data_IF_165875887021
#
_entry.id   IF_165875887021
#
_cell.length_a   1.000
_cell.length_b   1.000
_cell.length_c   1.000
_cell.angle_alpha   90.00
_cell.angle_beta   90.00
_cell.angle_gamma   90.00
#
_symmetry.space_group_name_H-M   'P 1'
#
loop_
_entity.id
_entity.type
_entity.pdbx_description
1 polymer ?
#
# COMPACT_ATOMS: atom_id res chain seq x y z
N UNK A 1 -7.35 11.83 10.41
CA UNK A 1 -6.26 12.52 11.76
C UNK A 1 -4.90 13.53 11.38
N UNK A 2 -4.38 14.48 12.40
CA UNK A 2 -3.02 14.86 11.69
C UNK A 2 -2.12 13.62 12.31
N UNK A 3 -0.97 14.16 11.89
CA UNK A 3 -0.15 12.85 11.97
C UNK A 3 0.20 12.87 13.60
N UNK A 4 0.76 13.89 14.56
CA UNK A 4 0.48 13.90 15.17
C UNK A 4 -0.01 12.93 16.64
N UNK A 5 -1.15 13.03 15.75
CA UNK A 5 -2.19 11.82 16.67
C UNK A 5 -2.01 10.52 16.81
N UNK A 6 -1.81 10.04 15.99
CA UNK A 6 -1.34 8.39 15.74
C UNK A 6 0.26 8.43 15.36
N UNK A 7 0.83 9.09 15.80
CA UNK A 7 2.61 9.42 16.05
C UNK A 7 3.24 9.49 17.33
N UNK A 8 3.53 10.74 17.59
CA UNK A 8 3.92 11.49 18.85
C UNK A 8 3.19 10.97 20.01
N UNK A 9 1.68 11.81 19.46
CA UNK A 9 0.37 11.81 20.15
C UNK A 9 -0.06 10.63 20.77
N UNK A 10 0.63 9.71 20.22
CA UNK A 10 -0.11 8.27 20.49
C UNK A 10 0.96 7.32 21.36
N UNK A 11 2.40 8.06 21.60
CA UNK A 11 3.40 7.32 22.70
C UNK A 11 4.52 6.57 21.91
N UNK A 12 4.59 7.06 20.46
CA UNK A 12 5.34 6.38 19.18
C UNK A 12 7.05 7.28 19.30
N UNK A 13 7.70 6.63 19.87
CA UNK A 13 8.98 7.19 20.26
C UNK A 13 10.12 7.94 19.11
N UNK A 14 9.97 6.25 17.47
CA UNK A 14 10.53 6.43 16.29
C UNK A 14 9.61 5.98 15.74
N UNK A 15 9.71 6.72 14.32
CA UNK A 15 8.61 6.00 13.00
C UNK A 15 9.56 5.67 11.92
N UNK A 16 9.28 4.92 11.16
CA UNK A 16 9.91 4.66 9.81
C UNK A 16 8.82 4.90 8.82
N UNK A 17 9.14 5.95 8.36
CA UNK A 17 8.67 6.69 7.59
C UNK A 17 8.72 6.51 5.76
N UNK A 18 8.06 5.34 5.24
CA UNK A 18 8.26 4.74 3.94
C UNK A 18 7.48 5.96 3.24
N UNK A 19 8.37 6.34 1.38
CA UNK A 19 7.09 6.71 0.72
C UNK A 19 7.30 5.65 -0.70
N UNK A 20 8.23 4.86 -0.76
CA UNK A 20 7.97 3.94 -1.96
C UNK A 20 6.76 3.40 -2.52
N UNK A 21 5.68 3.06 -1.21
CA UNK A 21 4.94 2.31 -1.78
C UNK A 21 3.56 3.44 -1.91
N UNK A 22 3.68 4.66 -2.09
CA UNK A 22 3.10 5.59 -1.92
C UNK A 22 3.50 6.35 -3.28
N UNK A 23 3.96 6.29 -4.59
CA UNK A 23 4.72 7.39 -5.06
C UNK A 23 5.96 8.02 -4.90
N UNK A 24 7.01 7.88 -4.32
CA UNK A 24 8.11 7.87 -4.16
C UNK A 24 8.59 6.98 -5.10
N UNK A 25 10.12 7.13 -5.79
CA UNK A 25 10.75 6.15 -6.23
C UNK A 25 11.46 5.31 -5.16
N UNK A 26 11.90 5.45 -3.89
CA UNK A 26 12.53 5.06 -2.95
C UNK A 26 12.95 5.92 -1.93
N UNK A 27 12.98 5.52 -0.60
CA UNK A 27 12.97 6.20 0.50
C UNK A 27 12.70 6.14 1.70
N UNK A 28 13.59 5.86 2.84
CA UNK A 28 13.11 5.80 3.66
C UNK A 28 13.74 7.35 5.08
N UNK A 29 12.53 7.46 5.92
CA UNK A 29 12.85 8.82 6.92
C UNK A 29 12.75 7.95 7.98
N UNK A 30 13.68 7.87 9.29
CA UNK A 30 13.92 7.75 10.47
C UNK A 30 13.50 8.75 11.43
N UNK A 31 11.98 9.20 12.08
CA UNK A 31 11.60 10.35 12.26
C UNK A 31 11.46 9.87 14.47
N UNK A 32 12.94 10.80 14.54
CA UNK A 32 12.66 10.76 16.05
C UNK A 32 12.12 11.82 16.99
N UNK A 33 10.87 11.19 17.84
CA UNK A 33 9.84 11.95 18.82
C UNK A 33 10.10 11.86 20.30
N UNK A 34 10.99 11.73 20.46
CA UNK A 34 11.47 11.44 21.82
C UNK A 34 12.99 11.98 21.75
N UNK A 35 13.60 12.72 22.69
CA UNK A 35 14.74 13.49 22.93
C UNK A 35 15.72 12.40 23.06
N UNK A 36 17.30 12.47 22.49
CA UNK A 36 18.03 11.55 23.18
C UNK A 36 18.27 10.12 22.09
N UNK A 37 17.22 10.02 21.79
CA UNK A 37 17.47 8.31 21.06
C UNK A 37 18.26 9.11 19.20
N UNK A 38 18.26 10.00 19.27
CA UNK A 38 19.01 9.99 17.97
C UNK A 38 20.65 10.32 18.02
N UNK A 39 21.01 10.53 18.98
CA UNK A 39 22.35 10.99 19.31
C UNK A 39 23.42 10.47 17.95
N UNK A 40 23.72 9.20 18.30
CA UNK A 40 24.50 8.27 17.45
C UNK A 40 24.08 7.77 16.37
N UNK A 41 22.76 7.96 15.90
CA UNK A 41 22.31 7.39 14.25
C UNK A 41 22.38 7.92 13.17
N UNK A 42 23.11 8.75 13.23
CA UNK A 42 23.97 8.84 12.00
C UNK A 42 25.02 8.23 11.40
N UNK A 43 26.09 8.24 12.96
CA UNK A 43 27.05 6.86 12.22
C UNK A 43 25.90 5.29 12.48
N UNK A 44 25.70 4.96 13.20
CA UNK A 44 24.63 3.73 13.43
C UNK A 44 24.17 3.80 11.74
N UNK A 45 23.89 4.65 11.41
CA UNK A 45 22.94 4.87 9.87
C UNK A 45 24.37 4.70 8.52
N UNK A 46 25.47 5.31 9.21
CA UNK A 46 26.63 5.07 7.86
C UNK A 46 26.90 3.61 8.39
N UNK A 47 27.16 3.00 9.09
CA UNK A 47 28.05 1.52 9.57
C UNK A 47 26.97 0.59 8.91
N UNK A 48 25.75 0.81 9.35
CA UNK A 48 24.71 0.01 8.75
C UNK A 48 24.58 0.15 7.22
N UNK A 49 25.68 0.55 6.15
CA UNK A 49 25.18 1.08 5.08
C UNK A 49 24.13 1.66 4.68
N UNK A 50 23.15 2.37 4.99
CA UNK A 50 21.82 3.24 4.85
C UNK A 50 22.55 4.54 4.46
N UNK A 51 23.26 4.88 4.57
CA UNK A 51 23.42 6.03 3.85
C UNK A 51 24.04 6.09 2.53
N UNK A 52 23.38 6.20 1.37
CA UNK A 52 23.46 6.47 0.40
C UNK A 52 24.13 7.87 -0.31
N UNK A 53 24.95 7.63 -1.38
CA UNK A 53 25.89 8.29 -1.72
C UNK A 53 24.78 9.71 -2.19
N UNK A 54 24.67 10.85 -2.14
CA UNK A 54 24.30 12.01 -3.18
C UNK A 54 23.06 12.11 -2.21
N UNK A 55 22.84 11.52 -0.71
CA UNK A 55 21.04 11.65 -0.23
C UNK A 55 20.24 12.90 -0.50
N UNK A 56 20.66 13.80 -1.50
CA UNK A 56 20.33 15.64 -1.74
C UNK A 56 19.10 14.83 -2.68
N UNK A 57 18.84 13.15 -3.73
CA UNK A 57 18.11 13.27 -4.46
C UNK A 57 16.99 12.58 -3.69
N UNK A 58 17.10 12.08 -2.94
CA UNK A 58 16.31 11.03 -1.91
C UNK A 58 15.50 12.45 -1.40
N UNK A 59 16.36 13.16 -0.93
CA UNK A 59 15.76 14.44 0.07
C UNK A 59 15.02 15.79 -0.94
N UNK A 60 15.10 15.32 -2.09
CA UNK A 60 14.11 16.51 -2.82
C UNK A 60 12.95 15.09 -3.48
N UNK A 61 13.06 14.25 -3.29
CA UNK A 61 11.63 13.35 -3.50
C UNK A 61 10.79 13.47 -2.17
N UNK A 62 11.00 13.73 -1.11
CA UNK A 62 10.36 14.22 0.26
C UNK A 62 9.62 15.37 -0.05
N UNK A 63 11.03 16.13 -0.55
CA UNK A 63 10.13 17.58 -0.59
C UNK A 63 8.99 17.93 -1.34
N UNK A 64 9.30 17.02 -2.65
CA UNK A 64 8.14 17.26 -3.40
C UNK A 64 6.68 16.06 -2.99
N UNK A 65 7.07 15.19 -2.50
CA UNK A 65 6.08 14.54 -1.82
C UNK A 65 5.37 14.97 -0.65
N UNK A 66 5.72 15.68 -0.07
CA UNK A 66 5.51 17.20 1.26
C UNK A 66 4.59 17.95 0.23
N UNK A 67 4.73 18.25 -0.50
CA UNK A 67 4.52 19.53 -1.16
C UNK A 67 3.06 19.36 -2.13
N UNK A 68 1.74 20.76 -1.92
CA UNK A 68 0.57 20.77 -1.75
C UNK A 68 0.20 18.73 -1.41
N UNK A 69 -0.01 18.93 -0.45
CA UNK A 69 -0.62 17.54 -0.52
C UNK A 69 -0.12 15.91 -0.77
N UNK A 70 0.70 15.71 -1.95
CA UNK A 70 1.24 14.41 -2.86
C UNK A 70 0.64 13.60 -2.11
N UNK A 71 1.25 13.27 -1.17
CA UNK A 71 1.12 12.05 -0.49
C UNK A 71 -0.03 11.45 -0.10
N UNK A 72 -0.87 12.58 0.65
CA UNK A 72 -2.27 12.69 0.99
C UNK A 72 -2.52 11.94 -0.55
N UNK A 73 -2.93 12.76 -1.86
CA UNK A 73 -3.94 12.61 -2.78
C UNK A 73 -3.24 11.41 -3.37
N UNK A 74 -1.79 10.73 -2.85
CA UNK A 74 -1.81 9.68 -3.58
C UNK A 74 -2.52 7.98 -2.92
N UNK A 75 -2.61 8.62 -1.80
CA UNK A 75 -3.15 7.62 -0.52
C UNK A 75 -4.39 7.54 -0.57
N UNK A 76 -5.41 8.94 -0.73
CA UNK A 76 -6.65 8.56 -0.99
C UNK A 76 -6.83 8.15 -2.15
N UNK A 77 -6.16 8.38 -3.18
CA UNK A 77 -6.52 7.40 -4.48
C UNK A 77 -6.29 5.77 -3.84
N UNK A 78 -5.23 5.88 -3.86
CA UNK A 78 -5.20 4.24 -3.77
C UNK A 78 -6.56 3.20 -2.85
N UNK A 79 -6.76 4.27 -1.97
CA UNK A 79 -8.03 3.92 -0.93
C UNK A 79 -9.22 3.98 -2.39
N UNK A 80 -9.71 5.18 -3.04
CA UNK A 80 -10.62 5.27 -3.21
C UNK A 80 -10.75 4.01 -4.36
N UNK A 81 -9.50 3.78 -5.05
CA UNK A 81 -9.78 2.58 -5.92
C UNK A 81 -9.66 0.97 -5.45
N UNK A 82 -9.40 1.31 -4.06
CA UNK A 82 -9.88 -0.28 -3.16
C UNK A 82 -11.15 -0.19 -3.09
N UNK A 83 -11.50 0.88 -2.73
CA UNK A 83 -13.82 1.39 -2.52
C UNK A 83 -14.12 0.65 -3.63
N UNK A 84 -13.76 0.71 -5.14
CA UNK A 84 -14.12 0.62 -6.55
C UNK A 84 -14.12 -0.96 -6.36
N UNK A 85 -12.96 -1.12 -6.51
CA UNK A 85 -12.64 -2.57 -6.58
C UNK A 85 -13.57 -3.52 -6.10
N UNK A 86 -13.75 -3.15 -4.71
CA UNK A 86 -14.80 -3.84 -3.46
C UNK A 86 -16.29 -3.87 -4.08
N UNK A 87 -16.80 -2.56 -4.66
CA UNK A 87 -18.02 -2.61 -5.12
C UNK A 87 -17.98 -3.23 -6.30
N UNK A 88 -17.20 -3.41 -7.43
CA UNK A 88 -17.04 -4.17 -8.38
C UNK A 88 -17.25 -5.68 -8.20
N UNK A 89 -16.42 -6.08 -7.18
CA UNK A 89 -16.36 -7.22 -6.59
C UNK A 89 -17.86 -8.02 -6.27
N UNK A 90 -18.05 -7.18 -5.36
CA UNK A 90 -19.49 -7.55 -4.36
C UNK A 90 -21.06 -7.16 -5.93
N UNK A 91 -20.61 -6.62 -7.37
CA UNK A 91 -21.49 -6.51 -7.93
C UNK A 91 -21.43 -7.58 -8.29
N UNK A 92 -20.43 -8.38 -9.04
CA UNK A 92 -20.49 -10.01 -9.55
C UNK A 92 -21.28 -11.11 -8.78
N UNK A 93 -21.89 -10.95 -7.19
CA UNK A 93 -22.26 -11.82 -7.01
C UNK A 93 -21.72 -13.03 -6.60
N UNK A 94 -20.60 -13.06 -7.12
CA UNK A 94 -19.68 -14.69 -6.75
C UNK A 94 -18.45 -14.68 -6.15
N UNK A 95 -18.35 -13.11 -5.34
CA UNK A 95 -17.11 -13.28 -4.48
C UNK A 95 -17.61 -12.89 -3.19
N UNK A 96 -16.74 -13.16 -2.34
CA UNK A 96 -17.29 -12.76 -0.84
C UNK A 96 -15.86 -11.99 0.06
N UNK A 97 -16.37 -10.62 0.14
CA UNK A 97 -15.49 -9.88 0.78
C UNK A 97 -15.35 -10.15 2.13
N UNK A 98 -14.31 -10.33 2.89
CA UNK A 98 -14.60 -11.05 4.36
C UNK A 98 -13.95 -10.09 5.21
N UNK A 99 -13.41 -8.73 4.64
CA UNK A 99 -12.89 -7.67 5.42
C UNK A 99 -13.26 -6.38 5.45
N UNK A 100 -13.60 -5.30 6.41
CA UNK A 100 -14.22 -4.32 6.00
C UNK A 100 -12.90 -3.11 5.15
N UNK A 101 -13.32 -2.60 4.07
CA UNK A 101 -12.16 -1.80 3.13
C UNK A 101 -12.09 -0.38 3.80
N UNK A 102 -10.80 -0.35 4.46
CA UNK A 102 -10.67 0.51 5.15
C UNK A 102 -9.31 1.58 4.47
N UNK A 103 -8.18 0.58 4.09
CA UNK A 103 -7.38 0.98 3.09
C UNK A 103 -7.26 0.70 1.72
N UNK A 104 -5.97 0.48 1.24
CA UNK A 104 -5.69 0.31 -0.36
C UNK A 104 -6.04 -1.00 -0.22
N UNK A 105 -5.65 -2.48 0.44
CA UNK A 105 -6.15 -3.55 0.44
C UNK A 105 -7.69 -4.01 0.41
N UNK A 106 -7.94 -5.05 -0.52
CA UNK A 106 -9.17 -5.87 -0.20
C UNK A 106 -8.77 -7.31 -0.14
N UNK A 107 -9.49 -7.92 0.87
CA UNK A 107 -9.78 -9.50 1.12
C UNK A 107 -10.58 -10.04 0.74
N UNK A 108 -10.43 -11.09 0.12
CA UNK A 108 -11.58 -11.35 -0.62
C UNK A 108 -11.52 -13.28 -0.81
N UNK A 109 -12.58 -13.97 -0.67
CA UNK A 109 -12.46 -15.79 -1.18
C UNK A 109 -12.06 -15.81 -2.43
N UNK A 110 -11.43 -16.32 -2.99
CA UNK A 110 -11.54 -17.02 -4.52
C UNK A 110 -11.15 -18.25 -4.93
N UNK A 111 -11.68 -18.90 -5.28
CA UNK A 111 -11.49 -20.56 -5.80
C UNK A 111 -10.16 -20.74 -6.29
N UNK A 112 -9.22 -21.36 -4.84
CA UNK A 112 -8.06 -21.65 -5.92
C UNK A 112 -7.80 -21.43 -7.05
N UNK A 113 -7.78 -22.24 -8.49
CA UNK A 113 -8.02 -22.51 -9.65
C UNK A 113 -8.59 -21.24 -10.36
N UNK A 114 -9.52 -19.96 -10.10
CA UNK A 114 -9.64 -18.91 -10.60
C UNK A 114 -8.51 -18.17 -10.07
N UNK A 115 -7.89 -18.30 -8.86
CA UNK A 115 -6.96 -17.06 -8.58
C UNK A 115 -5.53 -17.25 -9.48
N UNK A 116 -5.21 -18.65 -9.41
CA UNK A 116 -4.04 -19.28 -10.61
C UNK A 116 -4.21 -18.43 -12.11
N UNK A 117 -5.35 -18.76 -12.31
CA UNK A 117 -5.62 -17.89 -14.34
C UNK A 117 -5.58 -16.78 -13.87
N UNK A 118 -6.15 -15.91 -13.01
CA UNK A 118 -6.44 -14.80 -12.96
C UNK A 118 -5.07 -14.26 -12.60
N UNK A 119 -3.72 -14.49 -11.51
CA UNK A 119 -2.80 -14.33 -11.50
C UNK A 119 -1.73 -14.46 -12.71
N UNK A 120 -2.25 -15.05 -13.29
CA UNK A 120 -1.44 -14.77 -14.99
C UNK A 120 -1.10 -13.45 -15.34
N UNK A 121 -2.28 -12.93 -15.11
CA UNK A 121 -2.28 -11.24 -15.90
C UNK A 121 -1.83 -10.03 -14.61
N UNK A 122 -2.73 -10.42 -13.42
CA UNK A 122 -3.35 -9.43 -12.04
C UNK A 122 -2.69 -10.34 -11.10
N UNK A 123 -1.28 -10.16 -10.65
CA UNK A 123 -0.69 -10.34 -9.47
C UNK A 123 -1.27 -10.39 -8.44
N UNK A 124 -1.97 -11.01 -7.26
CA UNK A 124 -2.12 -10.93 -6.11
C UNK A 124 -1.86 -12.06 -4.77
N UNK A 125 -1.54 -11.76 -3.91
CA UNK A 125 -1.08 -12.89 -2.73
C UNK A 125 -2.24 -13.86 -1.86
N UNK A 126 -2.09 -15.10 -1.61
CA UNK A 126 -2.63 -15.65 -1.13
C UNK A 126 -2.45 -15.27 0.59
N UNK A 127 -3.46 -14.90 0.93
CA UNK A 127 -3.61 -14.22 2.61
C UNK A 127 -4.28 -15.54 3.41
N UNK A 128 -4.88 -16.57 2.89
CA UNK A 128 -5.07 -17.22 3.89
C UNK A 128 -5.54 -18.59 3.23
N UNK A 129 -4.36 -19.64 3.11
CA UNK A 129 -4.46 -20.85 2.02
C UNK A 129 -5.54 -21.55 2.60
N UNK A 130 -5.82 -21.75 3.75
CA UNK A 130 -7.10 -22.86 4.41
C UNK A 130 -7.97 -22.31 3.83
N UNK A 131 -8.54 -21.56 3.59
CA UNK A 131 -10.10 -21.21 3.27
C UNK A 131 -9.98 -20.39 1.82
N UNK A 132 -8.93 -19.91 0.73
CA UNK A 132 -8.70 -19.43 -0.09
C UNK A 132 -9.40 -17.91 -0.21
N UNK A 133 -8.67 -17.07 1.00
CA UNK A 133 -8.81 -16.07 0.83
C UNK A 133 -7.40 -14.83 0.27
N UNK A 134 -7.71 -14.28 -0.72
CA UNK A 134 -6.22 -13.35 -1.44
C UNK A 134 -6.72 -12.37 -0.56
N UNK A 135 -5.39 -11.41 -1.08
CA UNK A 135 -5.16 -10.24 -0.53
C UNK A 135 -4.99 -9.49 -1.91
N UNK A 136 -5.95 -8.70 -2.45
CA UNK A 136 -5.75 -7.54 -3.53
C UNK A 136 -5.65 -6.37 -2.87
N UNK A 137 -4.53 -5.47 -3.71
CA UNK A 137 -4.03 -4.52 -3.11
C UNK A 137 -4.07 -3.43 -4.34
N UNK A 138 -4.73 -1.84 -4.15
CA UNK A 138 -4.82 -1.11 -4.96
C UNK A 138 -3.46 -0.43 -5.00
N UNK A 139 -2.90 0.70 -5.67
CA UNK A 139 -1.68 1.54 -5.77
C UNK A 139 -2.13 3.25 -5.85
N UNK A 140 -0.86 4.02 -5.85
CA UNK A 140 -1.10 5.40 -6.23
C UNK A 140 -0.88 5.54 -7.80
N UNK A 141 -1.21 4.87 -8.44
CA UNK A 141 -0.87 4.75 -9.93
C UNK A 141 -2.33 3.86 -10.14
N UNK A 142 -2.43 2.97 -10.06
CA UNK A 142 -4.09 2.11 -10.34
C UNK A 142 -4.88 2.77 -10.66
N UNK A 143 -5.82 2.59 -12.02
CA UNK A 143 -6.97 3.32 -12.64
C UNK A 143 -7.85 2.28 -12.34
N UNK A 144 -8.99 3.17 -13.37
CA UNK A 144 -10.59 2.43 -13.48
C UNK A 144 -10.13 0.94 -14.10
N UNK A 145 -8.92 1.45 -15.36
CA UNK A 145 -9.14 0.30 -16.31
C UNK A 145 -8.56 -0.83 -15.77
N UNK A 146 -7.37 -1.10 -15.05
CA UNK A 146 -6.45 -1.73 -14.48
C UNK A 146 -7.92 -2.53 -13.49
N UNK A 147 -8.74 -2.19 -12.78
CA UNK A 147 -10.07 -2.48 -11.87
C UNK A 147 -11.19 -3.42 -12.96
N UNK A 148 -11.33 -2.49 -14.11
CA UNK A 148 -12.37 -3.28 -14.89
C UNK A 148 -11.84 -4.59 -15.90
N UNK A 149 -10.44 -4.43 -16.04
CA UNK A 149 -9.74 -5.92 -16.77
C UNK A 149 -9.41 -6.89 -15.47
N UNK A 150 -9.32 -6.58 -14.11
CA UNK A 150 -9.24 -7.77 -13.31
C UNK A 150 -10.41 -8.41 -13.23
N UNK A 151 -11.73 -7.38 -13.16
CA UNK A 151 -13.03 -7.89 -13.13
C UNK A 151 -13.39 -8.72 -13.78
N UNK A 152 -13.21 -8.10 -15.41
CA UNK A 152 -13.60 -9.04 -16.37
C UNK A 152 -13.31 -10.32 -16.39
N UNK A 153 -11.98 -10.29 -16.01
CA UNK A 153 -11.24 -12.02 -16.40
C UNK A 153 -11.59 -12.60 -15.18
N UNK A 154 -11.81 -11.70 -14.00
CA UNK A 154 -12.81 -12.70 -13.08
C UNK A 154 -14.06 -13.41 -13.32
N UNK A 155 -14.50 -12.61 -13.93
CA UNK A 155 -16.42 -12.79 -14.19
C UNK A 155 -15.99 -14.31 -15.48
N UNK A 156 -15.44 -14.15 -16.61
CA UNK A 156 -14.32 -15.20 -17.78
C UNK A 156 -14.34 -16.61 -16.81
N UNK A 157 -13.73 -16.36 -15.54
CA UNK A 157 -13.04 -17.57 -14.91
C UNK A 157 -14.04 -18.25 -14.17
N UNK A 158 -14.83 -17.52 -13.38
CA UNK A 158 -15.89 -18.18 -13.24
C UNK A 158 -17.32 -18.87 -13.85
N UNK A 159 -17.31 -18.45 -15.29
CA UNK A 159 -18.24 -18.58 -16.35
C UNK A 159 -17.91 -20.04 -17.17
N UNK A 160 -16.74 -20.15 -16.55
CA UNK A 160 -16.39 -21.58 -17.39
C UNK A 160 -16.46 -22.95 -16.59
#
# INVERSE_FOLDING_TARGET
LPFKAFTAGAGVDVLSFGGTKNGMMYGEAVCFFKPGLSVDFKYIRKQGMQLASKMRFISAQYIAYFRNDLWRKCALHSNSMARLLARKIEQTGKIHITQPVQSNGVFAIIPHEVAENVCEKYFFYPWNEHISEYRLMTSWDTTEDDINGLISILEDEFDK
#
